data_IF_727425331285
#
_entry.id   IF_727425331285
#
_cell.length_a   1.000
_cell.length_b   1.000
_cell.length_c   1.000
_cell.angle_alpha   90.00
_cell.angle_beta   90.00
_cell.angle_gamma   90.00
#
_symmetry.space_group_name_H-M   'P 1'
#
loop_
_entity.id
_entity.type
_entity.pdbx_description
1 polymer ?
#
# COMPACT_ATOMS: atom_id res chain seq x y z
N UNK A 1 -52.30 6.70 25.79
CA UNK A 1 -50.65 7.89 25.93
C UNK A 1 -49.60 7.18 25.12
N UNK A 2 -49.50 5.64 25.62
CA UNK A 2 -48.73 4.91 25.39
C UNK A 2 -47.59 5.15 23.33
N UNK A 3 -48.66 5.25 22.25
CA UNK A 3 -48.06 5.36 21.20
C UNK A 3 -47.43 6.35 20.53
N UNK A 4 -47.54 7.74 21.29
CA UNK A 4 -47.01 8.88 21.71
C UNK A 4 -45.38 8.56 22.15
N UNK A 5 -45.28 8.22 23.02
CA UNK A 5 -44.21 7.45 24.10
C UNK A 5 -43.29 6.82 23.14
N UNK A 6 -43.50 5.70 22.24
CA UNK A 6 -43.03 4.85 21.25
C UNK A 6 -42.62 5.50 19.91
N UNK A 7 -43.17 6.37 19.29
CA UNK A 7 -42.83 7.29 18.28
C UNK A 7 -41.62 8.52 18.79
N UNK A 8 -42.02 8.72 20.02
CA UNK A 8 -40.95 9.56 20.72
C UNK A 8 -39.18 9.13 21.15
N UNK A 9 -39.70 8.27 21.33
CA UNK A 9 -38.11 7.17 21.82
C UNK A 9 -37.66 6.62 20.36
N UNK A 10 -38.08 6.12 19.28
CA UNK A 10 -37.79 6.04 17.49
C UNK A 10 -37.13 7.38 17.26
N UNK A 11 -37.46 8.41 17.32
CA UNK A 11 -36.92 9.64 16.67
C UNK A 11 -35.51 10.27 17.62
N UNK A 12 -36.27 9.65 18.77
CA UNK A 12 -34.42 10.31 19.56
C UNK A 12 -33.33 9.16 19.20
N UNK A 13 -33.54 7.70 19.34
CA UNK A 13 -32.56 7.01 18.63
C UNK A 13 -32.52 7.34 17.18
N UNK A 14 -32.86 7.64 16.67
CA UNK A 14 -31.71 8.09 14.96
C UNK A 14 -31.32 9.49 14.95
N UNK A 15 -31.10 9.99 16.12
CA UNK A 15 -30.39 11.18 16.39
C UNK A 15 -29.00 10.70 17.05
N UNK A 16 -28.61 9.82 17.44
CA UNK A 16 -27.46 8.94 18.01
C UNK A 16 -27.08 8.36 17.12
N UNK A 17 -27.08 7.73 15.89
CA UNK A 17 -26.21 7.46 14.67
C UNK A 17 -25.70 8.43 13.50
N UNK A 18 -24.90 8.88 14.32
CA UNK A 18 -24.11 10.24 13.56
C UNK A 18 -22.81 8.67 13.31
N UNK A 19 -22.86 8.41 12.56
CA UNK A 19 -21.30 7.64 12.17
C UNK A 19 -20.19 8.36 11.92
N UNK A 20 -19.41 7.48 13.42
CA UNK A 20 -18.27 7.65 13.90
C UNK A 20 -17.64 8.57 12.53
N UNK A 21 -16.84 10.06 12.64
CA UNK A 21 -16.52 10.27 11.45
C UNK A 21 -15.01 9.62 11.22
N UNK A 22 -14.54 8.96 9.71
CA UNK A 22 -13.88 8.44 9.53
C UNK A 22 -12.30 9.55 10.05
N UNK A 23 -11.28 8.46 10.41
CA UNK A 23 -11.11 7.42 10.70
C UNK A 23 -11.33 7.85 12.54
N UNK A 24 -12.33 6.71 12.92
CA UNK A 24 -12.52 6.68 14.25
C UNK A 24 -11.53 5.93 14.93
N UNK A 25 -10.34 4.90 14.59
CA UNK A 25 -9.97 4.03 14.64
C UNK A 25 -8.30 3.92 14.31
N UNK A 26 -7.17 3.14 14.81
CA UNK A 26 -5.91 3.11 13.94
C UNK A 26 -6.29 2.29 12.56
N UNK A 27 -5.40 3.16 11.19
CA UNK A 27 -5.23 2.09 9.80
C UNK A 27 -4.23 1.47 9.79
N UNK A 28 -4.17 0.41 9.67
CA UNK A 28 -3.37 -0.64 9.15
C UNK A 28 -2.07 -0.24 7.88
N UNK A 29 -1.42 0.15 7.43
CA UNK A 29 -0.67 0.32 6.26
C UNK A 29 0.01 -1.04 6.13
N UNK A 30 -0.24 -1.79 5.17
CA UNK A 30 0.34 -3.30 4.78
C UNK A 30 1.57 -3.10 4.54
N UNK A 31 2.62 -3.37 4.58
CA UNK A 31 3.87 -3.19 3.41
C UNK A 31 4.11 -4.87 2.95
N UNK A 32 4.64 -4.54 1.51
CA UNK A 32 5.29 -5.54 0.77
C UNK A 32 6.38 -5.93 1.25
N UNK A 33 7.26 -5.12 1.96
CA UNK A 33 8.76 -5.18 1.61
C UNK A 33 9.31 -5.69 2.91
N UNK A 34 10.04 -6.27 3.19
CA UNK A 34 11.17 -7.02 4.61
C UNK A 34 10.93 -5.36 5.47
N UNK A 35 11.02 -5.28 6.42
CA UNK A 35 11.32 -4.35 7.54
C UNK A 35 12.88 -3.51 7.44
N UNK A 36 12.81 -2.32 7.63
CA UNK A 36 14.29 -1.92 7.28
C UNK A 36 14.79 -1.90 5.93
N UNK A 37 14.04 -2.04 4.36
CA UNK A 37 14.77 -1.54 3.46
C UNK A 37 13.87 -0.39 3.08
N UNK A 38 15.13 -0.26 2.03
CA UNK A 38 14.60 1.28 1.69
C UNK A 38 13.13 1.65 0.86
N UNK A 39 12.39 0.67 0.62
CA UNK A 39 10.95 0.72 0.40
C UNK A 39 10.17 0.52 1.29
N UNK A 40 10.97 -0.01 2.94
CA UNK A 40 9.67 0.25 4.12
C UNK A 40 9.63 1.40 4.34
N UNK A 41 11.06 2.20 4.28
CA UNK A 41 11.69 3.29 4.96
C UNK A 41 10.35 4.66 4.43
N UNK A 42 9.82 4.37 2.77
CA UNK A 42 8.96 5.33 2.30
C UNK A 42 7.66 4.85 2.50
N UNK A 43 7.45 3.58 3.15
CA UNK A 43 5.86 3.37 3.79
C UNK A 43 5.75 3.54 4.74
N UNK A 44 6.55 3.67 5.84
CA UNK A 44 6.93 4.38 7.11
C UNK A 44 7.03 5.70 7.08
N UNK A 45 7.34 6.47 6.31
CA UNK A 45 7.27 7.83 5.94
C UNK A 45 5.74 8.49 5.57
N UNK A 46 5.59 7.91 4.85
CA UNK A 46 4.29 8.13 4.54
C UNK A 46 3.04 7.88 5.63
N UNK A 47 3.08 6.90 5.72
CA UNK A 47 1.81 6.29 6.65
C UNK A 47 2.47 7.13 8.58
N UNK A 48 2.92 8.37 8.65
CA UNK A 48 3.54 8.80 9.93
C UNK A 48 2.53 10.03 8.90
N UNK A 49 3.14 10.46 8.06
CA UNK A 49 2.29 11.98 7.78
C UNK A 49 1.02 11.61 7.15
N UNK A 50 0.49 10.47 7.00
CA UNK A 50 -1.02 10.08 6.93
C UNK A 50 -1.80 10.40 8.58
N UNK A 51 -0.82 9.78 9.43
CA UNK A 51 -1.17 9.40 10.83
C UNK A 51 -1.49 11.17 11.37
N UNK A 52 -0.73 12.08 11.37
CA UNK A 52 -1.15 13.35 11.27
C UNK A 52 -2.30 14.29 10.71
N UNK A 53 -2.56 13.92 9.69
CA UNK A 53 -3.78 14.35 9.42
C UNK A 53 -4.84 13.78 9.28
N UNK A 54 -4.71 12.41 9.58
CA UNK A 54 -5.52 11.95 10.33
C UNK A 54 -6.17 11.82 11.44
N UNK A 55 -5.69 12.56 12.36
CA UNK A 55 -5.68 12.64 13.99
C UNK A 55 -5.99 11.17 14.16
N UNK A 56 -5.58 9.89 13.82
CA UNK A 56 -5.74 8.66 14.48
C UNK A 56 -3.87 8.09 13.81
N UNK A 57 -3.51 6.81 14.75
CA UNK A 57 -2.81 6.31 14.60
C UNK A 57 -2.85 5.16 12.90
N UNK A 58 -1.37 5.29 12.13
CA UNK A 58 -1.09 4.38 11.04
C UNK A 58 0.08 3.34 11.39
N UNK A 59 -0.40 1.99 11.35
CA UNK A 59 0.53 1.01 11.99
C UNK A 59 0.73 0.55 11.02
N UNK A 60 2.30 0.27 10.42
CA UNK A 60 3.00 -0.19 9.30
C UNK A 60 2.83 -1.71 9.96
N UNK A 61 2.34 -2.72 9.10
CA UNK A 61 2.92 -4.17 9.44
C UNK A 61 3.61 -4.65 7.84
N UNK A 62 4.35 -5.02 8.02
CA UNK A 62 5.15 -5.98 6.98
C UNK A 62 4.78 -7.54 6.96
N UNK A 63 4.41 -7.90 5.48
CA UNK A 63 3.99 -8.90 5.36
C UNK A 63 4.80 -9.41 3.96
N UNK A 64 5.82 -9.72 3.78
CA UNK A 64 6.97 -9.79 2.73
C UNK A 64 6.65 -11.25 2.15
N UNK A 65 7.27 -11.37 0.78
CA UNK A 65 6.82 -12.84 0.46
C UNK A 65 6.01 -12.47 -1.33
N UNK A 66 6.61 -13.77 -2.17
CA UNK A 66 5.79 -13.40 -3.24
C UNK A 66 5.89 -12.63 -4.46
N UNK A 67 6.84 -11.71 -4.28
CA UNK A 67 7.10 -10.44 -4.74
C UNK A 67 6.37 -9.54 -4.46
N UNK A 68 5.60 -9.64 -2.80
CA UNK A 68 4.76 -8.72 -2.23
C UNK A 68 2.94 -9.34 -2.65
N UNK A 69 3.05 -10.68 -3.30
CA UNK A 69 1.35 -10.77 -3.72
C UNK A 69 0.96 -11.60 -2.04
N UNK A 70 1.42 -12.00 -1.03
CA UNK A 70 0.72 -12.38 -0.10
C UNK A 70 0.16 -10.59 0.77
N UNK A 71 0.90 -9.82 0.72
CA UNK A 71 0.58 -8.45 1.18
C UNK A 71 -0.60 -7.84 0.38
N UNK A 72 -0.67 -7.88 -0.79
CA UNK A 72 -1.44 -7.86 -2.16
C UNK A 72 -2.94 -7.87 -1.58
N UNK A 73 -2.86 -9.38 -1.68
CA UNK A 73 -3.78 -10.58 -1.43
C UNK A 73 -4.40 -10.73 -0.23
N UNK A 74 -4.06 -10.01 1.07
CA UNK A 74 -4.46 -9.74 2.07
C UNK A 74 -5.12 -8.58 2.30
N UNK A 75 -4.73 -7.49 1.48
CA UNK A 75 -5.35 -6.16 1.48
C UNK A 75 -6.82 -6.02 0.29
N UNK A 76 -6.14 -6.81 -0.34
CA UNK A 76 -7.58 -6.97 -1.64
C UNK A 76 -8.91 -7.99 -0.96
N UNK A 77 -8.60 -9.14 0.13
CA UNK A 77 -9.38 -9.55 1.24
C UNK A 77 -9.94 -8.95 1.92
N UNK A 78 -9.38 -8.17 2.46
CA UNK A 78 -9.92 -7.23 3.87
C UNK A 78 -10.90 -6.23 3.62
N UNK A 79 -11.83 -6.10 4.39
CA UNK A 79 -12.90 -4.97 4.76
C UNK A 79 -12.90 -3.85 4.14
N UNK A 80 -13.16 -3.96 2.94
CA UNK A 80 -13.50 -2.36 1.90
C UNK A 80 -13.70 -0.69 3.18
N UNK A 81 -13.37 -0.97 4.58
CA UNK A 81 -14.01 0.47 5.06
C UNK A 81 -13.07 1.22 5.92
N UNK A 82 -11.71 1.15 5.00
CA UNK A 82 -10.30 1.92 4.60
C UNK A 82 -9.35 2.06 6.08
N UNK A 83 -9.94 0.90 6.92
CA UNK A 83 -8.81 1.07 8.01
C UNK A 83 -7.59 -0.28 7.82
N UNK A 84 -7.83 -0.70 6.20
CA UNK A 84 -6.59 -1.51 5.85
C UNK A 84 -6.19 -0.70 4.50
N UNK A 85 -5.02 -0.27 4.28
CA UNK A 85 -4.40 0.51 2.89
C UNK A 85 -3.25 -0.07 2.21
N UNK A 86 -2.60 -0.17 1.43
CA UNK A 86 -1.76 -0.38 1.02
C UNK A 86 -0.95 0.86 0.41
N UNK A 87 0.32 0.45 0.86
CA UNK A 87 1.55 1.25 0.37
C UNK A 87 2.31 0.48 -0.92
N UNK A 88 2.19 0.66 -2.11
CA UNK A 88 2.41 -0.73 -3.48
C UNK A 88 3.29 0.48 -4.30
N UNK A 89 4.49 -0.13 -4.89
CA UNK A 89 4.62 0.27 -6.16
C UNK A 89 3.82 -0.13 -7.36
N UNK A 90 2.99 0.70 -7.98
CA UNK A 90 2.25 0.87 -8.98
C UNK A 90 3.04 -0.25 -10.19
N UNK A 91 3.86 0.27 -10.65
CA UNK A 91 4.78 -0.48 -11.64
C UNK A 91 4.96 -1.67 -11.54
N UNK A 92 5.70 -2.45 -10.68
CA UNK A 92 5.50 -3.76 -10.55
C UNK A 92 4.86 -4.50 -10.09
N UNK A 93 4.36 -4.33 -8.62
CA UNK A 93 2.78 -5.03 -7.88
C UNK A 93 2.01 -5.15 -8.78
N UNK A 94 1.39 -3.87 -9.17
CA UNK A 94 -0.01 -4.11 -9.73
C UNK A 94 0.04 -3.99 -11.80
N UNK A 95 1.10 -3.10 -12.40
CA UNK A 95 0.79 -3.53 -13.24
C UNK A 95 1.81 -4.34 -14.26
N UNK A 96 2.88 -5.17 -13.45
CA UNK A 96 3.78 -6.08 -14.42
C UNK A 96 3.37 -7.12 -13.94
N UNK A 97 2.85 -7.08 -12.39
CA UNK A 97 2.59 -8.68 -11.76
C UNK A 97 1.72 -9.80 -13.02
N UNK A 98 0.71 -9.35 -13.39
CA UNK A 98 0.10 -9.78 -14.50
C UNK A 98 0.40 -10.56 -15.64
N UNK A 99 1.53 -9.97 -16.08
CA UNK A 99 2.71 -10.24 -17.05
C UNK A 99 3.66 -11.29 -16.84
N UNK A 100 3.76 -11.17 -15.53
CA UNK A 100 4.82 -11.78 -14.82
C UNK A 100 4.47 -13.28 -14.51
N UNK A 101 3.22 -13.23 -13.88
CA UNK A 101 3.27 -14.51 -12.82
C UNK A 101 1.87 -15.27 -13.68
N UNK A 102 2.40 -16.40 -13.54
CA UNK A 102 0.58 -17.25 -14.26
C UNK A 102 -0.70 -17.28 -13.81
N UNK A 103 -0.27 -17.15 -12.40
CA UNK A 103 -1.74 -17.05 -11.60
C UNK A 103 -0.72 -15.97 -10.36
N UNK A 104 -2.56 -15.36 -10.52
CA UNK A 104 -2.30 -13.76 -8.84
C UNK A 104 -3.40 -14.33 -8.21
N UNK A 105 -3.53 -13.99 -6.61
CA UNK A 105 -4.28 -14.55 -5.86
C UNK A 105 -5.11 -13.00 -5.59
N UNK A 106 -5.08 -12.03 -6.46
CA UNK A 106 -5.64 -10.73 -6.84
C UNK A 106 -5.92 -10.14 -8.10
N UNK A 107 -7.03 -9.43 -8.28
CA UNK A 107 -7.38 -8.93 -9.66
C UNK A 107 -6.59 -7.11 -9.58
N UNK A 108 -5.36 -7.06 -10.11
CA UNK A 108 -5.03 -5.75 -9.25
C UNK A 108 -5.86 -4.56 -9.90
N UNK A 109 -6.45 -4.71 -11.31
CA UNK A 109 -7.64 -3.19 -11.64
C UNK A 109 -9.11 -3.57 -10.37
N UNK A 110 -9.45 -4.49 -10.48
CA UNK A 110 -10.99 -4.89 -9.61
C UNK A 110 -10.96 -5.06 -8.29
N UNK A 111 -9.71 -5.39 -7.53
CA UNK A 111 -9.63 -5.45 -5.97
C UNK A 111 -8.98 -4.23 -5.17
N UNK A 112 -8.48 -3.27 -5.57
CA UNK A 112 -8.30 -2.34 -5.43
C UNK A 112 -8.81 -0.76 -5.97
N UNK A 113 -9.15 0.10 -4.80
CA UNK A 113 -9.11 1.48 -4.90
C UNK A 113 -8.35 1.93 -4.87
N UNK A 114 -7.79 2.97 -6.23
CA UNK A 114 -6.69 3.65 -6.13
C UNK A 114 -6.68 5.32 -5.08
N UNK A 115 -5.69 5.54 -4.24
CA UNK A 115 -5.88 6.60 -4.13
C UNK A 115 -5.28 7.82 -4.47
N UNK A 116 -4.01 7.67 -5.06
CA UNK A 116 -3.07 8.77 -4.69
C UNK A 116 -1.66 8.31 -5.50
N UNK A 117 -1.00 8.57 -5.86
CA UNK A 117 0.83 8.58 -6.41
C UNK A 117 1.29 8.89 -5.24
N UNK A 118 2.02 8.90 -4.52
CA UNK A 118 2.99 9.62 -3.46
C UNK A 118 4.22 10.21 -4.11
N UNK A 119 4.69 9.24 -5.03
CA UNK A 119 6.02 9.44 -5.38
C UNK A 119 7.10 8.80 -6.73
N UNK A 120 7.33 9.41 -7.25
CA UNK A 120 7.76 8.60 -8.05
C UNK A 120 9.80 8.20 -8.40
N UNK A 121 9.90 7.04 -8.61
CA UNK A 121 11.23 6.42 -8.63
C UNK A 121 11.92 6.45 -9.82
N UNK A 122 13.16 7.33 -9.55
CA UNK A 122 13.99 7.13 -10.85
C UNK A 122 15.18 5.62 -10.58
N UNK A 123 15.44 5.06 -11.57
CA UNK A 123 16.36 3.47 -11.44
C UNK A 123 17.50 3.95 -11.88
N UNK A 124 18.69 3.94 -11.25
CA UNK A 124 20.02 3.91 -11.71
C UNK A 124 20.58 2.64 -11.83
N UNK A 125 21.99 2.31 -12.63
CA UNK A 125 22.43 1.28 -13.37
C UNK A 125 23.39 1.74 -12.03
N UNK A 126 23.68 1.04 -11.38
CA UNK A 126 24.99 0.89 -10.37
C UNK A 126 26.04 -0.10 -10.71
N UNK A 127 27.11 -0.24 -10.77
CA UNK A 127 28.66 -1.20 -10.67
C UNK A 127 29.24 -1.51 -9.76
N UNK A 128 29.82 -2.24 -9.27
CA UNK A 128 30.94 -2.50 -7.77
C UNK A 128 31.83 -1.46 -8.03
N UNK A 129 32.03 -0.65 -6.87
CA UNK A 129 32.74 0.12 -6.89
C UNK A 129 34.13 0.12 -7.27
N UNK A 130 34.96 -1.21 -6.86
CA UNK A 130 36.34 -1.29 -7.64
C UNK A 130 36.33 -2.04 -9.58
N UNK A 131 34.79 -1.70 -9.71
CA UNK A 131 34.56 -2.23 -11.55
C UNK A 131 35.76 -0.92 -12.10
N UNK A 132 36.34 -0.94 -13.61
CA UNK A 132 36.68 -0.28 -14.11
C UNK A 132 35.82 0.14 -14.92
N UNK A 133 34.53 0.37 -14.56
CA UNK A 133 33.43 0.89 -15.88
C UNK A 133 33.03 2.26 -15.22
N UNK A 134 33.21 3.11 -15.52
CA UNK A 134 32.47 4.68 -15.38
C UNK A 134 31.83 4.99 -16.47
N UNK A 135 31.11 4.73 -17.32
CA UNK A 135 30.35 5.04 -18.28
C UNK A 135 29.20 3.62 -19.32
N UNK A 136 28.37 4.08 -19.79
CA UNK A 136 27.14 3.21 -19.91
C UNK A 136 27.45 2.64 -21.69
N UNK A 137 28.35 3.14 -21.95
CA UNK A 137 29.37 2.64 -23.22
C UNK A 137 30.09 1.67 -22.79
N UNK A 138 31.09 1.74 -22.36
CA UNK A 138 31.92 1.01 -21.22
C UNK A 138 31.74 -0.44 -20.66
N UNK A 139 30.47 -0.38 -20.10
CA UNK A 139 29.68 -1.28 -19.17
C UNK A 139 28.79 -1.77 -20.64
N UNK A 140 28.52 -1.92 -21.71
CA UNK A 140 27.92 -2.17 -22.67
C UNK A 140 29.13 -3.20 -23.48
N UNK A 141 30.42 -2.30 -23.65
CA UNK A 141 31.14 -3.23 -24.50
C UNK A 141 31.73 -4.41 -23.13
N UNK A 142 31.87 -3.92 -22.27
CA UNK A 142 32.39 -4.98 -21.13
C UNK A 142 31.56 -6.56 -20.90
N UNK A 143 29.82 -6.14 -21.19
CA UNK A 143 28.64 -7.14 -21.03
C UNK A 143 28.99 -7.95 -22.07
N UNK A 144 28.97 -7.12 -23.59
CA UNK A 144 29.42 -7.91 -24.79
C UNK A 144 30.40 -8.72 -25.15
N UNK A 145 31.88 -8.43 -24.35
CA UNK A 145 33.09 -8.78 -25.12
C UNK A 145 32.94 -10.39 -23.59
N UNK A 146 31.82 -10.09 -22.80
CA UNK A 146 31.99 -11.47 -21.94
C UNK A 146 30.35 -12.02 -21.61
N UNK A 147 29.74 -12.77 -22.52
CA UNK A 147 28.13 -12.99 -22.84
C UNK A 147 27.70 -13.40 -21.56
#
# INVERSE_FOLDING_TARGET
MGKYFLAAALALAAVAARGQNYPAREIRSICNFGAGSGADIVVRYYSERLARVAGKPVLVENKPGAQGAVANDYVAKSKPDGYTILITPASSTLAAAPHIFKKLSFDPLKDFAPVTTLLTLSFTITVDSASPVHTVPELVARLKAKP
#
